data_IF_768817271027
#
_entry.id   IF_768817271027
#
_cell.length_a   1.000
_cell.length_b   1.000
_cell.length_c   1.000
_cell.angle_alpha   90.00
_cell.angle_beta   90.00
_cell.angle_gamma   90.00
#
_symmetry.space_group_name_H-M   'P 1'
#
loop_
_entity.id
_entity.type
_entity.pdbx_description
1 polymer ?
#
# COMPACT_ATOMS: atom_id res chain seq x y z
N UNK A 1 -3.42 21.21 -25.02
CA UNK A 1 -2.67 21.48 -26.32
C UNK A 1 -1.43 21.27 -26.54
N UNK A 2 -0.69 22.03 -25.45
CA UNK A 2 0.59 21.97 -24.94
C UNK A 2 1.40 20.54 -24.95
N UNK A 3 0.97 19.55 -24.32
CA UNK A 3 1.11 17.67 -24.34
C UNK A 3 0.91 17.21 -25.53
N UNK A 4 -0.28 17.95 -26.54
CA UNK A 4 -0.29 17.03 -27.90
C UNK A 4 0.70 17.19 -28.80
N UNK A 5 1.11 19.23 -28.23
CA UNK A 5 2.38 19.50 -28.68
C UNK A 5 3.75 18.47 -28.44
N UNK A 6 3.84 18.09 -27.70
CA UNK A 6 5.14 17.31 -26.91
C UNK A 6 5.25 15.72 -27.69
N UNK A 7 4.06 15.29 -28.08
CA UNK A 7 3.86 13.87 -28.70
C UNK A 7 4.00 13.99 -30.12
N UNK A 8 4.01 15.20 -30.80
CA UNK A 8 3.72 14.98 -32.34
C UNK A 8 4.34 16.33 -32.97
N UNK A 9 5.54 17.65 -32.09
CA UNK A 9 6.05 18.26 -33.03
C UNK A 9 7.35 18.90 -32.50
N UNK A 10 7.72 17.89 -31.03
CA UNK A 10 9.08 18.26 -30.69
C UNK A 10 9.53 19.80 -30.82
N UNK A 11 8.95 20.70 -30.51
CA UNK A 11 8.62 21.96 -30.77
C UNK A 11 8.14 23.00 -29.50
N UNK A 12 8.55 22.15 -28.35
CA UNK A 12 7.77 22.70 -27.01
C UNK A 12 9.12 23.69 -26.18
N UNK A 13 9.03 24.29 -25.28
CA UNK A 13 9.70 25.25 -24.24
C UNK A 13 10.47 23.92 -23.49
N UNK A 14 11.75 24.01 -23.15
CA UNK A 14 12.40 22.73 -22.63
C UNK A 14 11.72 22.71 -21.08
N UNK A 15 11.20 23.91 -20.64
CA UNK A 15 10.90 23.73 -19.13
C UNK A 15 9.54 23.16 -19.08
N UNK A 16 8.33 23.31 -20.12
CA UNK A 16 7.38 22.05 -20.19
C UNK A 16 8.03 21.21 -20.37
N UNK A 17 8.24 20.01 -21.06
CA UNK A 17 8.94 19.17 -21.19
C UNK A 17 9.97 18.45 -20.48
N UNK A 18 10.42 19.39 -19.42
CA UNK A 18 10.70 18.50 -18.45
C UNK A 18 9.99 18.63 -16.86
N UNK A 19 9.27 19.58 -16.50
CA UNK A 19 7.90 19.33 -16.16
C UNK A 19 6.66 18.06 -16.92
N UNK A 20 6.59 17.35 -17.96
CA UNK A 20 5.92 16.75 -18.29
C UNK A 20 6.57 15.52 -17.86
N UNK A 21 7.95 14.89 -18.42
CA UNK A 21 9.05 13.93 -18.35
C UNK A 21 8.92 13.58 -16.37
N UNK A 22 9.51 14.63 -15.68
CA UNK A 22 9.69 14.63 -14.87
C UNK A 22 8.57 14.20 -13.61
N UNK A 23 7.71 15.06 -13.30
CA UNK A 23 6.26 15.31 -12.51
C UNK A 23 5.66 14.70 -13.08
N UNK A 24 5.01 14.84 -14.33
CA UNK A 24 3.30 14.73 -14.73
C UNK A 24 3.19 13.28 -15.14
N UNK A 25 4.13 12.68 -16.24
CA UNK A 25 3.81 11.35 -16.27
C UNK A 25 4.29 10.82 -15.52
N UNK A 26 5.50 10.49 -14.51
CA UNK A 26 5.60 9.66 -13.18
C UNK A 26 4.24 9.82 -12.30
N UNK A 27 3.66 10.37 -12.39
CA UNK A 27 2.44 10.64 -11.17
C UNK A 27 1.04 9.86 -12.03
N UNK A 28 1.00 9.97 -13.19
CA UNK A 28 0.14 9.52 -13.73
C UNK A 28 0.26 7.93 -13.91
N UNK A 29 1.74 7.49 -14.31
CA UNK A 29 1.77 5.68 -14.77
C UNK A 29 2.07 5.15 -12.55
N UNK A 30 2.49 6.50 -11.89
CA UNK A 30 2.33 5.83 -10.71
C UNK A 30 0.90 5.63 -9.91
N UNK A 31 -0.14 6.10 -10.46
CA UNK A 31 -1.25 6.05 -10.04
C UNK A 31 -2.15 4.86 -10.77
N UNK A 32 -1.68 4.93 -12.07
CA UNK A 32 -2.24 3.50 -13.03
C UNK A 32 -1.72 2.02 -12.32
N UNK A 33 -0.43 2.13 -11.80
CA UNK A 33 0.42 0.89 -11.24
C UNK A 33 -0.28 0.81 -9.82
N UNK A 34 -0.36 1.59 -8.59
CA UNK A 34 -1.08 2.19 -7.71
C UNK A 34 -2.69 1.20 -7.58
N UNK A 35 -3.33 1.60 -8.87
CA UNK A 35 -4.61 1.52 -8.80
C UNK A 35 -4.95 0.20 -9.46
N UNK A 36 -3.89 -0.59 -10.43
CA UNK A 36 -4.05 -1.94 -11.00
C UNK A 36 -3.48 -3.29 -9.28
N UNK A 37 -2.34 -2.22 -8.66
CA UNK A 37 -1.79 -3.16 -7.64
C UNK A 37 -3.36 -3.72 -6.69
N UNK A 38 -4.14 -2.57 -6.23
CA UNK A 38 -4.89 -2.21 -5.03
C UNK A 38 -6.24 -3.19 -5.51
N UNK A 39 -6.27 -3.29 -7.11
CA UNK A 39 -7.68 -3.79 -7.70
C UNK A 39 -7.29 -5.10 -7.73
N UNK A 40 -6.08 -6.09 -7.59
CA UNK A 40 -5.62 -7.35 -7.66
C UNK A 40 -5.60 -7.27 -6.44
N UNK A 41 -4.92 -6.70 -5.36
CA UNK A 41 -5.53 -7.01 -3.88
C UNK A 41 -6.61 -7.48 -3.77
N UNK A 42 -7.31 -6.09 -3.83
CA UNK A 42 -9.23 -6.25 -3.56
C UNK A 42 -9.38 -7.19 -4.12
N UNK A 43 -9.17 -8.01 -5.36
CA UNK A 43 -10.06 -9.17 -5.88
C UNK A 43 -9.62 -10.55 -4.98
N UNK A 44 -8.04 -10.71 -4.69
CA UNK A 44 -7.97 -11.78 -4.25
C UNK A 44 -8.26 -12.02 -2.86
N UNK A 45 -8.35 -10.48 -2.25
CA UNK A 45 -9.05 -10.59 -0.79
C UNK A 45 -10.69 -10.85 -0.83
N UNK A 46 -11.49 -10.51 -1.96
CA UNK A 46 -12.34 -11.44 -2.52
C UNK A 46 -12.34 -12.50 -2.32
N UNK A 47 -11.67 -12.88 -2.99
CA UNK A 47 -12.49 -14.82 -3.79
C UNK A 47 -11.42 -15.31 -2.13
N UNK A 48 -10.49 -14.97 -1.52
CA UNK A 48 -9.71 -15.96 -0.46
C UNK A 48 -10.98 -15.63 0.74
N UNK A 49 -11.69 -14.73 1.32
CA UNK A 49 -12.36 -14.31 2.18
C UNK A 49 -14.19 -14.82 1.40
N UNK A 50 -14.28 -15.39 0.65
CA UNK A 50 -15.89 -15.54 -0.10
C UNK A 50 -16.80 -14.48 0.20
N UNK A 51 -15.98 -12.90 0.29
CA UNK A 51 -16.41 -11.83 0.55
C UNK A 51 -16.48 -10.51 -0.77
N UNK A 52 -17.48 -10.07 -1.43
CA UNK A 52 -17.23 -8.80 -1.90
C UNK A 52 -16.67 -8.12 -1.32
N UNK A 53 -17.10 -7.64 -0.17
CA UNK A 53 -16.68 -6.72 0.70
C UNK A 53 -15.08 -6.75 1.44
N UNK A 54 -14.65 -7.82 1.02
CA UNK A 54 -13.39 -7.89 1.90
C UNK A 54 -12.02 -7.35 1.01
N UNK A 55 -11.17 -6.27 1.92
CA UNK A 55 -10.27 -5.65 1.47
C UNK A 55 -9.00 -5.47 1.95
N UNK A 56 -8.05 -5.61 1.68
CA UNK A 56 -6.59 -5.81 2.49
C UNK A 56 -6.84 -4.64 3.44
N UNK A 57 -7.94 -3.46 3.88
CA UNK A 57 -7.73 -2.68 4.92
C UNK A 57 -8.48 -2.99 5.80
N UNK A 58 -9.13 -4.40 5.68
CA UNK A 58 -9.87 -4.93 6.77
C UNK A 58 -9.09 -5.84 7.43
N UNK A 59 -7.65 -6.34 7.32
CA UNK A 59 -6.97 -7.01 7.67
C UNK A 59 -5.82 -6.10 8.50
N UNK A 60 -6.13 -4.84 8.64
CA UNK A 60 -5.13 -3.84 8.62
C UNK A 60 -3.89 -3.28 8.35
N UNK A 61 -3.79 -3.88 7.29
CA UNK A 61 -2.88 -3.45 5.95
C UNK A 61 -2.55 -1.91 6.24
N UNK A 62 -3.03 -1.27 5.78
CA UNK A 62 -2.70 0.45 5.76
C UNK A 62 -2.41 0.74 7.17
N UNK A 63 -3.12 0.15 7.99
CA UNK A 63 -3.09 0.78 9.61
C UNK A 63 -1.61 0.58 10.30
N UNK A 64 -1.14 -0.68 10.00
CA UNK A 64 0.36 -0.70 9.98
C UNK A 64 1.39 -0.10 9.10
N UNK A 65 0.71 0.13 7.77
CA UNK A 65 1.67 0.66 7.02
C UNK A 65 1.69 2.38 7.65
N UNK A 66 0.78 2.51 8.00
CA UNK A 66 0.67 4.25 8.22
C UNK A 66 2.05 4.08 10.10
N UNK A 67 1.38 3.13 10.59
CA UNK A 67 2.42 3.64 12.38
C UNK A 67 3.55 3.05 11.86
N UNK A 68 4.01 2.29 10.77
CA UNK A 68 5.36 2.18 10.36
C UNK A 68 6.14 3.23 9.41
N UNK A 69 5.60 3.75 9.51
CA UNK A 69 6.02 5.33 8.58
C UNK A 69 6.01 6.16 9.74
N UNK A 70 5.09 6.08 10.68
CA UNK A 70 5.33 7.24 11.76
C UNK A 70 6.26 6.72 12.41
N UNK A 71 6.55 5.81 12.85
CA UNK A 71 7.71 5.20 13.83
C UNK A 71 9.00 6.03 12.76
N UNK A 72 9.10 5.51 11.39
CA UNK A 72 10.57 5.72 10.93
C UNK A 72 10.33 7.81 10.75
N UNK A 73 9.72 7.87 10.63
CA UNK A 73 9.29 9.90 10.73
C UNK A 73 10.33 10.31 11.75
N UNK A 74 9.71 9.47 13.16
CA UNK A 74 9.96 9.98 14.49
C UNK A 74 11.56 10.14 14.50
N UNK A 75 12.13 8.67 14.00
CA UNK A 75 13.41 7.83 14.53
C UNK A 75 14.35 8.49 13.13
N UNK A 76 14.24 8.71 11.95
CA UNK A 76 14.96 8.62 11.13
C UNK A 76 15.22 9.53 10.05
N UNK A 77 14.28 10.57 10.70
CA UNK A 77 14.00 11.82 10.28
C UNK A 77 12.76 12.15 8.79
N UNK A 78 12.73 12.87 8.60
CA UNK A 78 11.43 12.69 7.43
C UNK A 78 12.13 12.47 5.59
N UNK A 79 12.67 11.69 6.11
CA UNK A 79 13.14 11.36 4.54
C UNK A 79 12.35 10.18 3.60
N UNK A 80 11.77 10.04 2.38
CA UNK A 80 10.43 9.60 1.37
C UNK A 80 11.40 7.90 1.75
N UNK A 81 12.37 7.99 1.48
CA UNK A 81 12.84 6.05 1.20
C UNK A 81 13.08 5.31 2.56
N UNK A 82 13.48 5.82 3.78
CA UNK A 82 13.21 5.03 5.26
C UNK A 82 11.51 5.06 5.77
N UNK A 83 11.07 6.03 5.33
CA UNK A 83 9.24 6.45 5.49
C UNK A 83 8.72 5.12 4.96
N UNK A 84 9.05 5.44 3.42
CA UNK A 84 8.42 4.14 2.71
C UNK A 84 8.92 2.64 3.10
N UNK A 85 9.98 2.29 3.66
CA UNK A 85 10.66 0.95 4.25
C UNK A 85 9.98 0.86 5.20
N UNK A 86 9.93 1.57 6.21
CA UNK A 86 8.69 1.80 7.30
C UNK A 86 7.61 1.31 7.43
N UNK A 87 6.90 2.08 6.71
CA UNK A 87 5.68 1.82 5.98
C UNK A 87 5.19 0.31 5.42
N UNK A 88 6.69 -0.36 4.59
CA UNK A 88 6.08 -1.96 4.07
C UNK A 88 6.60 -2.81 5.32
N UNK A 89 7.55 -2.21 6.58
CA UNK A 89 7.43 -3.07 7.35
C UNK A 89 6.18 -3.71 8.25
N UNK A 90 6.03 -2.17 8.62
CA UNK A 90 4.92 -2.18 9.58
C UNK A 90 3.59 -2.74 8.58
N UNK A 91 3.31 -2.47 7.42
CA UNK A 91 2.40 -3.06 6.79
C UNK A 91 2.69 -4.96 7.14
N UNK A 92 3.75 -5.48 6.94
CA UNK A 92 3.94 -6.88 7.00
C UNK A 92 3.84 -7.37 8.37
N UNK A 93 4.25 -6.57 9.68
CA UNK A 93 4.14 -6.68 10.65
C UNK A 93 2.65 -6.50 10.98
N UNK A 94 2.06 -5.90 10.34
CA UNK A 94 0.22 -6.03 10.96
C UNK A 94 -0.31 -7.33 10.03
N UNK A 95 -0.25 -7.58 9.31
CA UNK A 95 -0.42 -9.02 8.76
C UNK A 95 -0.19 -10.10 9.76
N UNK A 96 1.42 -10.07 9.95
CA UNK A 96 1.88 -11.31 10.35
C UNK A 96 1.18 -11.67 11.82
N UNK A 97 0.79 -10.00 12.30
CA UNK A 97 0.13 -9.78 14.10
C UNK A 97 -0.96 -10.85 13.83
N UNK A 98 -1.92 -10.08 12.68
CA UNK A 98 -3.05 -11.21 12.39
C UNK A 98 -2.56 -12.80 12.27
N UNK A 99 -2.67 -12.69 11.90
CA UNK A 99 -1.92 -14.26 11.49
C UNK A 99 -1.82 -15.25 12.76
N UNK A 100 -1.13 -14.46 13.44
CA UNK A 100 -1.06 -14.95 14.93
C UNK A 100 -1.61 -15.45 15.82
N UNK A 101 -2.50 -13.67 16.05
CA UNK A 101 -4.04 -14.37 16.84
C UNK A 101 -4.91 -15.26 15.86
N UNK A 102 -4.97 -14.97 14.82
CA UNK A 102 -5.93 -16.00 14.25
C UNK A 102 -5.63 -17.37 14.75
N UNK A 103 -4.15 -18.26 14.85
CA UNK A 103 -3.52 -19.10 14.84
C UNK A 103 -3.76 -19.57 16.51
N UNK A 104 -3.77 -17.90 17.46
CA UNK A 104 -4.25 -18.42 18.85
C UNK A 104 -5.68 -18.60 19.17
N UNK A 105 -6.50 -18.77 18.17
CA UNK A 105 -7.74 -19.29 18.36
C UNK A 105 -8.24 -20.55 17.61
N UNK A 106 -9.15 -21.51 17.86
CA UNK A 106 -9.70 -22.69 17.63
C UNK A 106 -10.90 -22.35 16.61
N UNK A 107 -10.91 -21.34 15.99
CA UNK A 107 -11.52 -21.09 15.05
C UNK A 107 -10.88 -20.22 13.97
N UNK A 108 -10.59 -20.87 12.50
CA UNK A 108 -10.11 -20.09 11.78
C UNK A 108 -10.82 -19.65 10.52
N UNK A 109 -12.20 -18.79 10.88
CA UNK A 109 -13.04 -18.36 9.74
C UNK A 109 -13.17 -16.92 9.33
N UNK A 110 -13.82 -16.28 8.18
CA UNK A 110 -13.24 -15.48 7.83
C UNK A 110 -13.52 -14.19 9.29
N UNK A 111 -14.72 -14.23 9.52
CA UNK A 111 -15.12 -13.17 11.09
C UNK A 111 -14.15 -13.09 11.77
N UNK A 112 -13.01 -14.30 12.05
CA UNK A 112 -12.09 -14.25 13.35
C UNK A 112 -11.05 -13.58 12.70
N UNK A 113 -10.48 -13.28 11.27
CA UNK A 113 -9.63 -12.08 10.48
C UNK A 113 -10.12 -10.96 10.60
N UNK A 114 -11.12 -10.86 10.49
CA UNK A 114 -11.69 -9.23 10.08
C UNK A 114 -11.41 -8.77 11.74
N UNK A 115 -12.02 -9.40 12.39
CA UNK A 115 -11.70 -9.48 14.21
C UNK A 115 -10.63 -9.12 14.45
N UNK A 116 -9.55 -9.68 14.29
CA UNK A 116 -8.34 -9.86 14.60
C UNK A 116 -7.78 -8.48 13.90
N UNK A 117 -8.38 -8.16 12.14
CA UNK A 117 -7.65 -7.11 11.54
C UNK A 117 -8.13 -5.55 12.33
N UNK A 118 -9.26 -5.88 13.18
CA UNK A 118 -10.22 -4.21 13.85
C UNK A 118 -9.25 -4.33 14.91
N UNK A 119 -8.93 -5.34 15.49
CA UNK A 119 -8.14 -4.71 17.05
C UNK A 119 -6.54 -4.54 16.56
N UNK A 120 -6.26 -4.68 15.23
CA UNK A 120 -4.83 -4.43 15.20
C UNK A 120 -4.52 -2.81 14.78
N UNK A 121 -5.36 -2.93 13.29
CA UNK A 121 -6.04 -1.39 12.97
C UNK A 121 -6.03 -0.39 14.29
N UNK A 122 -6.96 -1.09 15.09
CA UNK A 122 -7.54 0.30 16.58
C UNK A 122 -5.92 0.34 17.13
N UNK A 123 -5.15 -0.59 17.58
CA UNK A 123 -3.84 -0.90 18.40
C UNK A 123 -2.96 -0.12 17.45
N UNK A 124 -2.85 0.12 16.03
CA UNK A 124 -1.77 0.87 15.41
C UNK A 124 -2.56 2.57 15.13
N UNK A 125 -3.78 2.54 15.42
CA UNK A 125 -4.35 4.03 15.28
C UNK A 125 -3.81 4.49 16.45
N UNK A 126 -4.02 3.95 17.97
CA UNK A 126 -3.52 4.50 18.99
C UNK A 126 -1.88 4.60 19.53
N UNK A 127 -1.58 3.51 18.90
CA UNK A 127 0.44 3.96 18.50
C UNK A 127 0.94 5.06 17.34
N UNK A 128 -0.24 5.40 16.54
CA UNK A 128 -0.25 6.57 15.84
C UNK A 128 -0.63 7.67 16.54
N UNK A 129 -1.04 7.64 17.27
CA UNK A 129 -1.52 9.03 18.25
C UNK A 129 -0.67 9.53 19.28
N UNK A 130 -0.18 8.22 19.91
CA UNK A 130 1.06 8.18 20.97
C UNK A 130 2.01 8.81 20.50
N UNK A 131 2.28 8.51 19.15
CA UNK A 131 3.34 9.31 18.31
C UNK A 131 3.55 10.69 18.17
N UNK A 132 2.41 11.07 17.61
CA UNK A 132 1.83 12.41 16.86
C UNK A 132 2.06 13.19 18.26
N UNK A 133 1.61 12.94 19.52
CA UNK A 133 1.45 13.62 20.78
C UNK A 133 3.03 13.97 21.62
N UNK A 134 4.18 12.78 21.35
CA UNK A 134 5.66 13.40 21.24
C UNK A 134 6.43 13.80 20.17
N UNK A 135 5.70 14.01 18.77
CA UNK A 135 6.37 14.45 17.75
C UNK A 135 6.82 15.75 18.03
N UNK A 136 7.78 16.53 17.36
CA UNK A 136 8.21 17.81 16.71
C UNK A 136 7.05 18.79 16.24
N UNK A 137 6.33 19.43 16.63
CA UNK A 137 4.79 19.86 16.19
C UNK A 137 5.26 20.76 14.85
N UNK A 138 6.73 20.94 14.57
CA UNK A 138 7.28 22.22 13.28
C UNK A 138 7.05 20.94 12.13
N UNK A 139 7.84 19.98 12.51
CA UNK A 139 8.82 18.72 11.49
C UNK A 139 7.57 17.59 11.17
N UNK A 140 7.61 16.80 12.60
CA UNK A 140 7.46 15.15 12.60
C UNK A 140 5.69 15.59 12.39
N UNK A 141 5.00 16.41 13.26
CA UNK A 141 3.59 15.86 13.12
C UNK A 141 3.14 15.96 11.85
N UNK A 142 3.50 17.40 10.94
CA UNK A 142 3.35 17.45 9.31
C UNK A 142 3.36 16.53 8.96
N UNK A 143 4.47 16.10 9.35
CA UNK A 143 5.11 15.02 8.30
C UNK A 143 4.36 13.52 8.17
N UNK A 144 4.02 13.38 9.22
CA UNK A 144 3.03 12.01 9.55
C UNK A 144 1.71 12.60 9.32
N UNK A 145 1.08 13.23 9.58
CA UNK A 145 0.07 13.90 8.60
C UNK A 145 -0.35 13.98 7.20
N UNK A 146 0.88 14.47 6.76
CA UNK A 146 1.26 14.29 5.54
C UNK A 146 1.03 12.96 4.97
N UNK A 147 1.54 12.15 5.51
CA UNK A 147 1.51 10.64 5.04
C UNK A 147 0.57 9.89 5.47
N UNK A 148 -0.01 10.08 6.20
CA UNK A 148 -1.23 9.46 6.64
C UNK A 148 -2.40 10.00 5.56
N UNK A 149 -2.08 11.15 4.98
CA UNK A 149 -3.65 11.33 3.73
C UNK A 149 -3.47 10.53 2.64
N UNK A 150 -2.00 10.37 2.37
CA UNK A 150 -1.57 9.36 1.06
C UNK A 150 -1.75 11.00 -0.11
N UNK A 151 -0.68 10.68 -0.64
CA UNK A 151 -0.17 11.57 -2.09
C UNK A 151 0.45 10.81 -3.36
N UNK A 152 0.18 11.45 -4.14
CA UNK A 152 1.30 11.08 -4.98
C UNK A 152 1.90 12.36 -5.78
N UNK A 153 2.22 13.75 -5.10
CA UNK A 153 2.40 14.72 -5.26
C UNK A 153 3.74 14.91 -5.76
N UNK A 154 4.35 13.82 -4.71
CA UNK A 154 5.96 13.88 -3.91
C UNK A 154 6.51 12.91 -5.14
N UNK A 155 6.10 12.39 -6.43
CA UNK A 155 6.54 11.71 -7.08
C UNK A 155 7.28 11.93 -8.55
N UNK A 156 8.81 11.45 -8.52
CA UNK A 156 9.30 12.16 -9.66
C UNK A 156 9.83 10.91 -10.46
N UNK A 157 10.03 11.27 -11.58
CA UNK A 157 10.37 10.01 -12.65
C UNK A 157 11.52 9.21 -11.96
N UNK A 158 12.37 9.34 -10.97
CA UNK A 158 13.75 8.72 -10.46
C UNK A 158 12.72 7.89 -9.30
N UNK A 159 11.65 8.45 -8.81
CA UNK A 159 11.15 7.65 -7.48
C UNK A 159 10.63 6.44 -8.13
N UNK A 160 9.73 6.90 -9.55
CA UNK A 160 8.59 5.87 -10.48
C UNK A 160 10.20 4.38 -10.53
N UNK A 161 11.11 5.19 -10.85
CA UNK A 161 12.02 4.21 -11.68
C UNK A 161 12.38 2.79 -10.59
N UNK A 162 12.61 3.41 -9.41
CA UNK A 162 12.48 2.69 -7.66
C UNK A 162 11.15 1.85 -8.01
N UNK A 163 10.52 2.37 -7.30
CA UNK A 163 8.91 1.82 -6.74
C UNK A 163 8.13 0.83 -7.52
N UNK A 164 8.53 1.06 -9.24
CA UNK A 164 7.48 0.59 -10.29
C UNK A 164 7.91 -1.07 -10.31
N UNK A 165 9.44 -1.15 -10.86
CA UNK A 165 9.43 -2.60 -10.99
C UNK A 165 9.48 -3.37 -9.68
N UNK A 166 9.70 -3.01 -8.68
CA UNK A 166 9.15 -4.12 -7.38
C UNK A 166 7.35 -4.05 -7.14
N UNK A 167 6.62 -2.78 -7.34
CA UNK A 167 5.15 -3.49 -7.65
C UNK A 167 4.57 -3.99 -8.66
N UNK A 168 5.23 -4.08 -9.49
CA UNK A 168 5.08 -4.65 -10.93
C UNK A 168 5.38 -6.06 -10.56
N UNK A 169 6.63 -6.62 -10.39
CA UNK A 169 7.00 -7.85 -10.05
C UNK A 169 6.08 -8.82 -9.03
N UNK A 170 6.03 -7.95 -8.32
CA UNK A 170 4.73 -8.53 -6.96
C UNK A 170 3.71 -8.72 -7.68
N UNK A 171 2.84 -8.11 -8.68
CA UNK A 171 1.39 -8.04 -9.08
C UNK A 171 1.72 -9.25 -10.08
N UNK A 172 2.59 -9.43 -10.78
CA UNK A 172 3.00 -10.46 -11.71
C UNK A 172 3.22 -11.99 -11.35
N UNK A 173 4.11 -11.85 -9.87
CA UNK A 173 4.09 -13.24 -9.29
C UNK A 173 2.36 -13.18 -8.65
N UNK A 174 1.75 -12.58 -8.00
CA UNK A 174 0.12 -12.43 -7.79
C UNK A 174 -0.33 -13.53 -8.74
N UNK A 175 -0.72 -12.75 -10.30
CA UNK A 175 -0.91 -13.21 -11.40
C UNK A 175 -0.19 -14.68 -11.72
N UNK A 176 0.84 -15.29 -11.51
CA UNK A 176 1.05 -16.32 -11.79
C UNK A 176 0.21 -17.64 -10.74
N UNK A 177 0.28 -17.11 -9.71
CA UNK A 177 -0.32 -18.13 -8.55
C UNK A 177 -1.73 -17.70 -8.51
N UNK A 178 -2.29 -17.46 -9.41
CA UNK A 178 -4.08 -17.08 -9.41
C UNK A 178 -4.65 -18.29 -9.56
N UNK A 179 -4.50 -19.22 -10.12
CA UNK A 179 -4.41 -20.53 -9.97
C UNK A 179 -4.73 -21.01 -8.38
N UNK A 180 -3.70 -20.89 -7.95
CA UNK A 180 -3.85 -21.73 -7.03
C UNK A 180 -4.80 -20.86 -5.49
N UNK A 181 -4.50 -19.23 -5.54
CA UNK A 181 -5.30 -18.81 -4.90
C UNK A 181 -6.82 -19.25 -5.03
N UNK A 182 -7.75 -19.41 -6.54
CA UNK A 182 -8.43 -19.86 -6.93
C UNK A 182 -8.68 -21.15 -6.14
N UNK A 183 -8.25 -22.28 -6.71
CA UNK A 183 -8.11 -23.95 -5.79
C UNK A 183 -8.31 -23.33 -3.93
N UNK A 184 -7.43 -22.28 -3.35
CA UNK A 184 -7.80 -22.05 -2.26
C UNK A 184 -9.28 -21.70 -1.71
N UNK A 185 -9.89 -21.26 -2.54
CA UNK A 185 -11.25 -20.51 -2.88
C UNK A 185 -11.78 -21.62 -2.86
N UNK A 186 -11.60 -22.80 -3.35
CA UNK A 186 -12.90 -23.73 -3.53
C UNK A 186 -13.45 -24.59 -2.08
N UNK A 187 -14.01 -25.57 -1.86
CA UNK A 187 -14.59 -26.24 -0.74
C UNK A 187 -13.75 -27.58 -1.10
N UNK A 188 -13.66 -28.14 0.17
CA UNK A 188 -12.82 -29.43 -0.03
C UNK A 188 -13.13 -30.41 -1.11
N UNK A 189 -14.35 -30.58 -0.89
CA UNK A 189 -15.03 -31.28 -2.23
C UNK A 189 -15.14 -31.05 -3.36
N UNK A 190 -15.12 -30.06 -3.73
CA UNK A 190 -14.55 -29.73 -5.07
C UNK A 190 -13.49 -29.10 -5.40
N UNK A 191 -12.49 -29.14 -4.49
CA UNK A 191 -10.55 -29.20 -5.08
C UNK A 191 -10.29 -30.65 -5.60
N UNK A 192 -11.24 -31.37 -4.81
CA UNK A 192 -10.81 -32.63 -5.55
C UNK A 192 -11.38 -33.47 -6.33
N UNK A 193 -12.47 -32.45 -7.13
CA UNK A 193 -13.17 -33.41 -8.19
C UNK A 193 -11.88 -32.45 -9.57
#
# INVERSE_FOLDING_TARGET
>A
REIFSLIFTNNVKPLTKSVFLNLRLPRVLMALISGAGLSLAGAIYQTIFHNQLASPDIIGVSSGANLGAAVFITILSSSIIPTALGAFIGALLSVLLVLLLVKGTKESNTSTYVLAGIVISSAAKTGIMLLKYFADSESELAAIEYWTMGSLSSITATKLLYIAPFSIISMVILLIFNRQIQLLSLSDDEALS
#
